data_IF_257476208728
#
_entry.id   IF_257476208728
#
_cell.length_a   1.000
_cell.length_b   1.000
_cell.length_c   1.000
_cell.angle_alpha   90.00
_cell.angle_beta   90.00
_cell.angle_gamma   90.00
#
_symmetry.space_group_name_H-M   'P 1'
#
loop_
_entity.id
_entity.type
_entity.pdbx_description
1 polymer ?
#
# COMPACT_ATOMS: atom_id res chain seq x y z
N UNK A 1 15.59 -4.92 14.81
CA UNK A 1 15.91 -4.87 13.19
C UNK A 1 15.56 -3.12 13.12
N UNK A 2 16.79 -2.90 12.17
CA UNK A 2 16.24 -1.13 12.05
C UNK A 2 15.66 -1.20 10.30
N UNK A 3 14.47 -0.27 10.45
CA UNK A 3 14.14 0.27 9.37
C UNK A 3 14.32 1.23 8.94
N UNK A 4 14.63 1.20 7.84
CA UNK A 4 14.91 2.26 6.75
C UNK A 4 13.74 2.60 5.72
N UNK A 5 13.61 4.25 5.90
CA UNK A 5 12.40 4.20 4.72
C UNK A 5 12.89 5.20 4.00
N UNK A 6 12.61 5.39 2.64
CA UNK A 6 12.79 5.92 1.22
C UNK A 6 12.43 5.89 0.50
N UNK A 7 12.15 6.95 -0.33
CA UNK A 7 11.45 7.38 -2.02
C UNK A 7 12.07 6.42 -2.72
N UNK A 8 11.26 5.63 -3.73
CA UNK A 8 11.41 4.64 -5.05
C UNK A 8 12.29 5.48 -5.93
N UNK A 9 13.19 4.52 -6.49
CA UNK A 9 14.06 4.92 -7.49
C UNK A 9 13.95 3.70 -8.62
N UNK A 10 13.51 4.14 -9.68
CA UNK A 10 14.01 3.12 -10.95
C UNK A 10 14.96 1.90 -10.91
N UNK A 11 15.77 2.03 -10.19
CA UNK A 11 16.19 0.56 -10.06
C UNK A 11 16.23 -0.55 -9.48
N UNK A 12 15.01 -0.08 -8.22
CA UNK A 12 14.12 -0.79 -7.58
C UNK A 12 13.08 -1.34 -8.48
N UNK A 13 13.13 -1.13 -9.17
CA UNK A 13 11.42 -1.87 -9.86
C UNK A 13 11.55 -3.17 -10.06
N UNK A 14 13.06 -3.74 -10.68
CA UNK A 14 12.88 -5.46 -10.20
C UNK A 14 12.66 -6.00 -9.51
N UNK A 15 13.25 -5.61 -8.29
CA UNK A 15 13.16 -6.06 -6.93
C UNK A 15 11.77 -6.10 -6.31
N UNK A 16 10.97 -4.78 -6.53
CA UNK A 16 9.33 -4.27 -6.09
C UNK A 16 8.69 -5.58 -7.09
N UNK A 17 8.91 -5.73 -8.26
CA UNK A 17 8.22 -7.18 -8.84
C UNK A 17 8.23 -8.10 -8.07
N UNK A 18 9.37 -8.56 -8.43
CA UNK A 18 9.41 -10.12 -7.85
C UNK A 18 9.05 -10.19 -6.26
N UNK A 19 9.15 -8.87 -5.52
CA UNK A 19 8.66 -9.04 -3.96
C UNK A 19 6.76 -9.27 -4.12
N UNK A 20 6.28 -8.15 -5.19
CA UNK A 20 5.03 -8.34 -5.66
C UNK A 20 4.58 -9.51 -6.12
N UNK A 21 5.21 -10.59 -6.87
CA UNK A 21 4.83 -11.72 -7.52
C UNK A 21 4.82 -12.94 -5.99
N UNK A 22 5.91 -12.38 -5.00
CA UNK A 22 5.58 -13.81 -4.13
C UNK A 22 4.49 -13.11 -2.85
N UNK A 23 4.07 -12.25 -2.46
CA UNK A 23 3.31 -11.56 -1.89
C UNK A 23 1.77 -12.04 -2.30
N UNK A 24 1.45 -11.99 -2.98
CA UNK A 24 0.06 -12.51 -3.81
C UNK A 24 0.21 -13.23 -5.03
N UNK A 25 -1.31 -13.68 -4.69
CA UNK A 25 -1.80 -15.24 -5.73
C UNK A 25 -1.15 -14.23 -7.70
N UNK A 26 -0.91 -15.25 -8.29
CA UNK A 26 -0.89 -15.16 -9.92
C UNK A 26 -1.82 -14.05 -9.81
N UNK A 27 -3.22 -14.41 -9.84
CA UNK A 27 -4.36 -13.65 -10.34
C UNK A 27 -4.09 -12.28 -9.95
N UNK A 28 -3.42 -12.15 -8.65
CA UNK A 28 -3.65 -10.68 -8.23
C UNK A 28 -2.38 -10.04 -8.01
N UNK A 29 -1.18 -10.61 -8.33
CA UNK A 29 -0.19 -10.01 -8.73
C UNK A 29 0.22 -9.39 -9.64
N UNK A 30 0.73 -8.24 -10.12
CA UNK A 30 0.56 -7.04 -10.92
C UNK A 30 1.65 -7.54 -11.81
N UNK A 31 1.34 -7.38 -13.26
CA UNK A 31 2.56 -7.84 -14.40
C UNK A 31 3.68 -6.52 -14.02
N UNK A 32 4.16 -6.38 -14.80
CA UNK A 32 5.48 -5.71 -14.60
C UNK A 32 4.69 -4.43 -15.07
N UNK A 33 3.85 -4.20 -16.65
CA UNK A 33 3.33 -3.52 -17.61
C UNK A 33 2.47 -3.05 -16.21
N UNK A 34 1.51 -3.61 -15.53
CA UNK A 34 0.24 -3.23 -14.76
C UNK A 34 1.26 -1.91 -13.21
N UNK A 35 2.50 -2.65 -12.54
CA UNK A 35 2.89 -2.10 -12.00
C UNK A 35 3.83 -0.32 -12.36
N UNK A 36 4.46 -0.53 -13.54
CA UNK A 36 5.14 0.57 -14.38
C UNK A 36 3.70 1.70 -14.53
N UNK A 37 2.59 1.14 -14.29
CA UNK A 37 1.47 2.50 -15.01
C UNK A 37 0.86 2.46 -13.86
N UNK A 38 0.98 1.92 -12.41
CA UNK A 38 0.89 2.72 -11.31
C UNK A 38 1.69 3.43 -11.08
N UNK A 39 3.20 3.26 -10.69
CA UNK A 39 4.75 3.94 -10.79
C UNK A 39 4.60 5.02 -11.33
N UNK A 40 3.72 5.39 -12.67
CA UNK A 40 3.98 6.62 -13.44
C UNK A 40 2.43 7.17 -13.11
N UNK A 41 1.70 6.88 -12.08
CA UNK A 41 0.25 7.81 -12.64
C UNK A 41 0.74 9.01 -11.98
N UNK A 42 -0.01 10.04 -12.10
CA UNK A 42 0.10 11.36 -11.83
C UNK A 42 -0.06 11.49 -10.61
N UNK A 43 0.24 11.71 -9.57
CA UNK A 43 0.46 11.97 -8.03
C UNK A 43 0.65 10.34 -7.53
N UNK A 44 1.04 9.91 -8.24
CA UNK A 44 1.41 8.12 -7.39
C UNK A 44 2.89 8.55 -6.96
N UNK A 45 2.99 8.43 -5.61
CA UNK A 45 4.18 7.92 -4.17
C UNK A 45 4.29 6.36 -4.00
N UNK A 46 5.70 6.28 -4.10
CA UNK A 46 6.12 4.37 -3.59
C UNK A 46 7.51 4.86 -2.93
N UNK A 47 7.03 4.46 -1.33
CA UNK A 47 8.11 4.42 -0.37
C UNK A 47 8.35 2.70 0.06
N UNK A 48 9.60 2.72 -0.50
CA UNK A 48 10.74 1.62 -0.36
C UNK A 48 11.08 1.70 1.49
N UNK A 49 10.91 0.31 1.81
CA UNK A 49 11.38 0.35 3.58
C UNK A 49 12.65 -0.30 3.35
N UNK A 50 13.81 -0.72 3.90
CA UNK A 50 15.11 -1.77 3.59
C UNK A 50 15.41 -1.91 5.07
N UNK A 51 15.53 -3.34 5.28
CA UNK A 51 15.92 -3.97 6.35
C UNK A 51 17.26 -4.77 6.32
N UNK A 52 18.29 -5.31 7.14
CA UNK A 52 19.15 -6.03 6.62
C UNK A 52 20.09 -5.41 5.31
N UNK A 53 19.98 -4.89 4.76
CA UNK A 53 20.89 -4.45 3.42
C UNK A 53 20.09 -5.17 2.46
N UNK A 54 18.66 -4.76 2.74
CA UNK A 54 17.83 -5.31 1.60
C UNK A 54 16.26 -4.56 1.31
N UNK A 55 15.56 -4.84 0.62
CA UNK A 55 14.27 -4.08 0.43
C UNK A 55 13.38 -5.36 0.81
N UNK A 56 12.83 -4.78 2.19
CA UNK A 56 11.91 -5.53 2.85
C UNK A 56 10.55 -5.41 2.26
N UNK A 57 10.37 -4.22 1.89
CA UNK A 57 8.51 -4.04 1.51
C UNK A 57 8.42 -3.05 0.61
N UNK A 58 7.24 -2.38 0.33
CA UNK A 58 7.14 -1.36 -0.14
C UNK A 58 5.82 -0.87 -0.29
N UNK A 59 5.05 0.37 -0.72
CA UNK A 59 4.06 0.91 -0.43
C UNK A 59 3.86 1.71 -1.54
N UNK A 60 2.88 1.52 -2.64
CA UNK A 60 2.27 2.59 -3.38
C UNK A 60 0.92 3.31 -3.11
N UNK A 61 1.39 4.44 -3.25
CA UNK A 61 -0.40 5.50 -3.14
C UNK A 61 -0.25 6.01 -4.83
N UNK A 62 -1.42 6.46 -5.14
CA UNK A 62 -1.38 7.53 -5.70
C UNK A 62 -2.67 8.64 -4.97
N UNK A 63 -2.56 9.76 -5.50
CA UNK A 63 -3.51 10.85 -5.20
C UNK A 63 -4.65 11.04 -6.28
N UNK A 64 -5.87 11.49 -6.10
CA UNK A 64 -6.72 11.42 -6.91
C UNK A 64 -7.59 12.96 -6.35
N UNK A 65 -7.80 13.76 -6.91
CA UNK A 65 -8.87 14.91 -6.44
C UNK A 65 -8.57 14.88 -4.51
N UNK A 66 -9.11 14.67 -4.21
CA UNK A 66 -9.23 15.08 -2.51
C UNK A 66 -8.26 14.20 -1.69
N UNK A 67 -8.50 12.83 -2.37
CA UNK A 67 -7.91 11.59 -1.42
C UNK A 67 -6.98 10.83 -2.26
N UNK A 68 -6.62 9.89 -1.13
CA UNK A 68 -5.79 9.33 -1.58
C UNK A 68 -5.77 8.10 -1.54
N UNK A 69 -5.29 7.09 -2.52
CA UNK A 69 -5.69 5.64 -2.83
C UNK A 69 -4.41 5.09 -2.28
N UNK A 70 -4.64 3.77 -1.78
CA UNK A 70 -3.49 2.79 -1.70
C UNK A 70 -3.64 1.67 -2.80
N UNK A 71 -2.69 1.63 -3.36
CA UNK A 71 -2.65 0.75 -4.65
C UNK A 71 -2.21 -0.14 -4.38
N UNK A 72 -0.86 -0.67 -3.41
CA UNK A 72 -0.95 -1.96 -2.82
C UNK A 72 0.49 -1.45 -1.39
N UNK A 73 0.55 -2.59 -0.46
CA UNK A 73 1.52 -2.69 0.50
C UNK A 73 1.85 -3.95 0.56
N UNK A 74 3.30 -4.21 0.00
CA UNK A 74 3.63 -5.80 -0.04
C UNK A 74 4.84 -5.62 1.25
N UNK A 75 4.89 -6.49 2.26
CA UNK A 75 6.11 -6.79 3.03
C UNK A 75 6.73 -8.05 2.44
N UNK A 76 7.71 -8.77 2.45
CA UNK A 76 7.92 -10.19 2.24
C UNK A 76 7.95 -10.70 3.64
N UNK A 77 7.62 -11.76 3.64
CA UNK A 77 7.18 -12.62 4.54
C UNK A 77 8.30 -12.93 5.86
N UNK A 78 9.41 -12.74 5.61
CA UNK A 78 10.98 -13.00 6.36
C UNK A 78 10.72 -11.51 7.24
N UNK A 79 10.07 -10.22 6.20
CA UNK A 79 10.24 -9.15 7.70
C UNK A 79 8.80 -8.80 8.05
N UNK A 80 7.73 -9.86 8.09
CA UNK A 80 6.28 -9.11 8.70
C UNK A 80 6.72 -9.34 10.10
N UNK A 81 6.02 -9.11 10.55
CA UNK A 81 5.79 -8.66 12.67
C UNK A 81 6.82 -7.86 12.75
N UNK A 82 7.46 -7.37 12.46
CA UNK A 82 9.15 -6.61 12.47
C UNK A 82 8.06 -4.91 12.71
N UNK A 83 6.81 -4.51 11.85
CA UNK A 83 6.16 -3.52 11.62
C UNK A 83 6.60 -2.63 10.58
N UNK A 84 7.18 -3.65 9.51
CA UNK A 84 7.62 -2.62 8.19
C UNK A 84 6.42 -1.97 7.81
N UNK A 85 4.83 -3.11 7.26
CA UNK A 85 3.90 -2.70 6.92
C UNK A 85 3.25 -1.48 7.65
N UNK A 86 3.38 -1.32 9.41
CA UNK A 86 3.09 -0.14 9.99
C UNK A 86 4.14 1.04 9.61
N UNK A 87 5.17 0.85 9.15
CA UNK A 87 6.15 2.08 8.58
C UNK A 87 5.87 2.43 7.76
N UNK A 88 5.77 1.49 6.83
CA UNK A 88 5.27 1.99 5.34
C UNK A 88 4.10 2.99 5.12
N UNK A 89 3.33 2.02 6.08
CA UNK A 89 1.53 2.68 5.88
C UNK A 89 1.89 4.59 6.47
N UNK A 90 2.75 4.55 7.85
CA UNK A 90 2.50 5.76 8.60
C UNK A 90 3.36 6.86 7.35
N UNK A 91 4.25 6.55 6.99
CA UNK A 91 5.33 7.27 5.79
C UNK A 91 4.20 8.01 4.97
N UNK A 92 3.42 7.04 4.09
CA UNK A 92 2.33 7.10 3.32
C UNK A 92 1.02 8.22 3.76
N UNK A 93 0.86 7.81 4.68
CA UNK A 93 -0.22 9.03 5.39
C UNK A 93 0.26 10.18 5.51
N UNK A 94 1.97 10.25 6.26
CA UNK A 94 2.16 11.33 6.68
C UNK A 94 2.45 12.03 5.58
N UNK A 95 2.79 11.67 4.47
CA UNK A 95 3.19 12.44 2.73
C UNK A 95 1.88 13.10 2.33
N UNK A 96 0.69 12.01 2.51
CA UNK A 96 -0.82 12.82 1.98
C UNK A 96 -1.34 13.52 3.04
N UNK A 97 -1.07 13.56 4.04
CA UNK A 97 -1.75 14.67 4.87
C UNK A 97 -0.92 16.46 4.67
N UNK A 98 0.56 15.93 4.17
CA UNK A 98 1.25 17.03 3.86
C UNK A 98 1.25 17.69 2.45
N UNK A 99 0.23 16.74 2.06
CA UNK A 99 -0.33 17.40 0.46
C UNK A 99 -1.89 17.66 0.68
N UNK A 100 -2.47 17.52 1.91
CA UNK A 100 -3.93 18.45 2.16
C UNK A 100 -4.71 17.25 1.91
N UNK A 101 -4.08 16.48 2.04
CA UNK A 101 -4.84 14.63 1.69
C UNK A 101 -5.98 14.61 3.09
N UNK A 102 -7.12 14.40 3.23
CA UNK A 102 -8.27 13.85 4.16
C UNK A 102 -8.56 12.57 4.37
N UNK A 103 -8.59 12.28 3.28
CA UNK A 103 -8.99 10.67 3.01
C UNK A 103 -8.36 9.58 2.21
N UNK A 104 -8.05 8.66 2.56
CA UNK A 104 -7.26 7.41 1.72
C UNK A 104 -8.29 6.25 1.67
N UNK A 105 -8.44 5.91 0.57
CA UNK A 105 -8.94 4.63 0.17
C UNK A 105 -8.62 3.26 -0.70
N UNK A 106 -8.92 2.03 -0.04
CA UNK A 106 -8.03 1.40 -0.82
C UNK A 106 -9.26 -0.12 -1.02
N UNK A 107 -9.06 -1.07 -1.61
CA UNK A 107 -9.66 -2.24 -1.56
C UNK A 107 -8.87 -3.35 -1.18
N UNK A 108 -9.29 -4.40 -0.46
CA UNK A 108 -8.37 -5.41 -0.10
C UNK A 108 -9.12 -6.91 -0.20
N UNK A 109 -9.09 -8.11 -0.37
CA UNK A 109 -9.47 -8.82 -0.58
C UNK A 109 -10.34 -9.73 1.00
N UNK A 110 -11.74 -9.85 0.13
CA UNK A 110 -12.67 -10.23 1.29
C UNK A 110 -12.52 -11.29 2.45
N UNK A 111 -11.44 -12.25 1.81
CA UNK A 111 -10.89 -13.51 2.69
C UNK A 111 -9.74 -13.52 3.11
N UNK A 112 -8.85 -12.41 2.74
CA UNK A 112 -7.72 -12.10 3.12
C UNK A 112 -8.05 -11.77 4.62
N UNK A 113 -8.00 -12.72 5.49
CA UNK A 113 -8.32 -12.04 6.97
C UNK A 113 -7.07 -10.82 7.92
N UNK A 114 -5.63 -11.93 7.19
CA UNK A 114 -4.33 -11.06 7.65
C UNK A 114 -4.85 -9.34 7.78
N UNK A 115 -4.98 -9.27 5.98
CA UNK A 115 -5.15 -7.49 5.74
C UNK A 115 -5.80 -7.30 6.27
N UNK A 116 -7.38 -7.24 6.73
CA UNK A 116 -8.24 -6.64 6.49
C UNK A 116 -8.14 -6.38 8.04
N UNK A 117 -7.53 -7.19 9.12
CA UNK A 117 -7.15 -6.94 10.48
C UNK A 117 -6.01 -6.01 10.51
N UNK A 118 -5.43 -5.94 9.55
CA UNK A 118 -4.00 -5.10 9.59
C UNK A 118 -4.50 -3.35 9.19
N UNK A 119 -5.51 -3.57 8.03
CA UNK A 119 -5.90 -2.18 7.50
C UNK A 119 -6.91 -1.45 8.73
N UNK A 120 -7.75 -2.63 9.74
CA UNK A 120 -8.52 -2.28 10.81
C UNK A 120 -8.40 -1.54 11.86
N UNK A 121 -7.15 -2.29 12.37
CA UNK A 121 -5.82 -1.87 13.40
C UNK A 121 -5.17 -0.55 13.47
N UNK A 122 -5.21 -0.36 11.86
CA UNK A 122 -4.63 1.36 12.03
C UNK A 122 -5.53 1.95 11.22
N UNK A 123 -7.18 1.88 11.57
CA UNK A 123 -8.22 2.67 11.32
C UNK A 123 -8.74 2.70 10.02
N UNK A 124 -8.54 1.72 9.39
CA UNK A 124 -9.72 1.84 8.58
C UNK A 124 -11.07 1.27 8.44
N UNK A 125 -11.75 1.25 7.49
CA UNK A 125 -12.77 1.11 7.99
C UNK A 125 -13.85 0.54 7.14
N UNK A 126 -14.63 -0.66 6.61
CA UNK A 126 -15.13 -1.13 5.37
C UNK A 126 -16.22 -0.06 4.83
N UNK A 127 -16.76 0.31 3.82
CA UNK A 127 -17.60 1.06 3.53
C UNK A 127 -18.76 0.22 2.64
N UNK A 128 -18.42 -1.05 1.78
CA UNK A 128 -18.58 -1.50 1.36
C UNK A 128 -18.12 -3.05 0.67
N UNK A 129 -18.57 -3.55 -0.11
CA UNK A 129 -18.10 -5.02 -0.95
C UNK A 129 -18.97 -4.72 -2.63
N UNK A 130 -17.28 -4.83 -3.09
CA UNK A 130 -16.92 -5.26 -4.61
C UNK A 130 -17.24 -6.32 -5.01
N UNK A 131 -17.97 -6.69 -5.46
CA UNK A 131 -18.28 -7.81 -6.13
C UNK A 131 -17.32 -8.26 -7.28
N UNK A 132 -16.58 -9.32 -7.42
CA UNK A 132 -15.68 -9.85 -8.71
C UNK A 132 -14.55 -8.74 -9.33
N UNK A 133 -14.37 -8.44 -7.83
CA UNK A 133 -13.36 -7.02 -8.12
C UNK A 133 -12.05 -7.86 -8.58
N UNK A 134 -11.69 -8.71 -8.22
CA UNK A 134 -9.99 -9.23 -8.73
C UNK A 134 -10.34 -10.52 -9.53
N UNK A 135 -9.08 -10.48 -10.73
CA UNK A 135 -9.57 -11.08 -12.14
C UNK A 135 -10.06 -12.47 -11.49
N UNK A 136 -9.57 -13.26 -10.60
CA UNK A 136 -9.75 -14.77 -10.05
C UNK A 136 -11.34 -14.46 -9.49
N UNK A 137 -12.05 -13.41 -9.73
CA UNK A 137 -13.43 -13.62 -9.50
C UNK A 137 -14.00 -13.05 -7.73
N UNK A 138 -12.63 -13.30 -7.42
CA UNK A 138 -12.81 -12.28 -5.39
C UNK A 138 -13.40 -11.24 -5.01
N UNK A 139 -14.03 -11.06 -3.89
CA UNK A 139 -15.03 -10.19 -3.67
C UNK A 139 -13.61 -9.43 -3.13
N UNK A 140 -13.93 -7.82 -2.87
CA UNK A 140 -12.84 -6.94 -2.22
C UNK A 140 -13.92 -6.37 -1.13
N UNK A 141 -13.26 -6.05 0.03
CA UNK A 141 -13.91 -4.52 0.90
C UNK A 141 -13.28 -3.34 0.10
N UNK A 142 -14.09 -2.47 0.09
CA UNK A 142 -13.92 -1.04 -0.15
C UNK A 142 -13.51 -0.56 1.73
N UNK A 143 -12.59 0.43 1.62
CA UNK A 143 -12.07 0.30 3.03
C UNK A 143 -12.09 1.88 2.95
N UNK A 144 -11.62 2.96 3.78
CA UNK A 144 -11.28 4.14 4.09
C UNK A 144 -11.27 4.57 5.02
N UNK A 145 -10.24 5.46 5.57
CA UNK A 145 -10.00 6.27 6.67
C UNK A 145 -9.61 7.71 6.28
N UNK A 146 -10.03 8.92 7.22
CA UNK A 146 -9.84 9.70 7.41
C UNK A 146 -8.58 10.40 8.32
N UNK A 147 -7.88 11.13 7.40
CA UNK A 147 -6.62 11.50 8.04
C UNK A 147 -6.71 12.34 9.36
N UNK A 148 -5.98 12.68 10.01
CA UNK A 148 -6.00 13.78 10.97
C UNK A 148 -5.56 15.03 10.04
N UNK A 149 -5.90 16.30 10.40
CA UNK A 149 -5.47 17.51 10.01
C UNK A 149 -4.21 18.01 11.07
N UNK A 150 -3.19 18.06 10.36
CA UNK A 150 -2.21 18.88 11.12
C UNK A 150 -3.00 20.00 12.12
N UNK A 151 -2.69 19.98 13.15
CA UNK A 151 -3.21 20.84 13.90
C UNK A 151 -3.19 22.40 13.33
N UNK A 152 -4.15 23.44 13.93
CA UNK A 152 -3.50 25.16 13.09
C UNK A 152 -3.15 25.47 14.17
N UNK A 153 -2.09 26.46 13.60
CA UNK A 153 -0.68 27.23 14.53
C UNK A 153 -1.56 27.99 14.87
#
# INVERSE_FOLDING_TARGET
MDITLRSYKPADFKTLHEIDQVCYEAEIAYSKRELREYLRLRGADCVVAEANGRIAGFCISAQQDHYGYIVTIDVLEEFRRHKVGTALLDEIERRLIASAVHEVRLETATDNDSAVAFWQKHGYRKRGVRKNYYPNGRDAYAMTKTLALPDKP
#
